data_IF_313479238557
#
_entry.id   IF_313479238557
#
_cell.length_a   1.000
_cell.length_b   1.000
_cell.length_c   1.000
_cell.angle_alpha   90.00
_cell.angle_beta   90.00
_cell.angle_gamma   90.00
#
_symmetry.space_group_name_H-M   'P 1'
#
loop_
_entity.id
_entity.type
_entity.pdbx_description
1 polymer ?
#
# COMPACT_ATOMS: atom_id res chain seq x y z
N UNK A 1 -22.11 26.30 63.52
CA UNK A 1 -23.02 24.84 63.33
C UNK A 1 -23.17 24.89 61.67
N UNK A 2 -22.25 24.36 60.79
CA UNK A 2 -22.45 25.04 59.48
C UNK A 2 -22.75 23.25 58.72
N UNK A 3 -23.48 22.81 58.37
CA UNK A 3 -23.30 21.47 57.63
C UNK A 3 -23.82 21.46 56.01
N UNK A 4 -22.71 20.81 55.57
CA UNK A 4 -21.73 20.99 54.35
C UNK A 4 -22.73 19.98 53.30
N UNK A 5 -22.88 20.43 52.03
CA UNK A 5 -23.12 20.04 51.03
C UNK A 5 -23.04 18.87 50.40
N UNK A 6 -23.40 17.89 49.96
CA UNK A 6 -23.65 17.23 48.57
C UNK A 6 -22.43 16.76 47.65
N UNK A 7 -22.39 15.14 47.78
CA UNK A 7 -22.68 15.35 46.27
C UNK A 7 -22.12 13.31 45.73
N UNK A 8 -22.64 12.49 45.08
CA UNK A 8 -22.81 11.35 44.84
C UNK A 8 -21.70 10.81 43.96
N UNK A 9 -21.56 8.86 44.49
CA UNK A 9 -20.46 8.27 43.96
C UNK A 9 -21.03 7.77 42.39
N UNK A 10 -20.25 8.28 41.09
CA UNK A 10 -20.13 7.56 40.24
C UNK A 10 -18.79 6.69 39.82
N UNK A 11 -18.56 5.47 39.28
CA UNK A 11 -17.50 4.77 39.43
C UNK A 11 -16.55 5.20 37.80
N UNK A 12 -15.52 5.66 38.53
CA UNK A 12 -14.37 5.06 37.19
C UNK A 12 -13.49 4.20 37.35
N UNK A 13 -13.39 3.35 36.52
CA UNK A 13 -12.10 2.38 36.92
C UNK A 13 -11.06 2.78 35.97
N UNK A 14 -10.02 3.09 36.80
CA UNK A 14 -8.74 3.54 36.46
C UNK A 14 -7.64 2.24 36.42
N UNK A 15 -7.24 2.32 35.24
CA UNK A 15 -6.17 1.11 35.14
C UNK A 15 -4.97 1.78 35.58
N UNK A 16 -4.26 1.41 36.71
CA UNK A 16 -2.79 1.83 36.97
C UNK A 16 -1.42 1.60 35.81
N UNK A 17 -0.79 3.09 36.05
CA UNK A 17 0.21 3.35 35.17
C UNK A 17 1.27 3.41 36.22
N UNK A 18 2.15 1.94 36.82
CA UNK A 18 3.92 1.94 37.11
C UNK A 18 4.71 0.90 36.58
N UNK A 19 5.30 0.68 36.19
CA UNK A 19 6.56 -0.14 36.71
C UNK A 19 8.12 0.68 36.13
N UNK A 20 8.68 0.87 37.07
CA UNK A 20 10.10 1.85 36.82
C UNK A 20 11.35 0.69 36.59
N UNK A 21 12.05 1.19 35.60
CA UNK A 21 13.25 1.13 35.54
C UNK A 21 13.89 0.13 35.10
N UNK A 22 14.55 -0.38 34.07
CA UNK A 22 16.15 -0.87 33.30
C UNK A 22 16.72 -0.09 32.55
N UNK A 23 17.87 -0.01 33.62
CA UNK A 23 18.87 1.40 33.14
C UNK A 23 20.10 0.78 31.89
N UNK A 24 19.66 1.70 30.63
CA UNK A 24 21.01 0.84 29.86
C UNK A 24 22.76 1.08 30.63
N UNK A 25 23.35 0.07 30.24
CA UNK A 25 24.48 0.33 30.39
C UNK A 25 25.51 0.95 29.28
N UNK A 26 25.71 2.10 30.11
CA UNK A 26 27.27 2.49 29.49
C UNK A 26 28.32 2.52 29.81
N UNK A 27 28.99 1.31 29.18
CA UNK A 27 30.27 0.80 29.40
C UNK A 27 30.93 -0.51 28.63
N UNK A 28 31.45 -0.54 27.57
CA UNK A 28 32.33 -1.45 27.35
C UNK A 28 33.21 -1.01 25.87
N UNK A 29 33.93 -0.04 26.18
CA UNK A 29 34.89 0.26 25.10
C UNK A 29 35.30 -1.02 24.23
N UNK A 30 35.50 -0.62 22.34
CA UNK A 30 36.05 -1.47 21.61
C UNK A 30 37.73 -2.11 22.17
N UNK A 31 38.24 -2.75 22.77
CA UNK A 31 39.62 -3.52 23.02
C UNK A 31 39.88 -4.15 21.20
N UNK A 32 40.51 -3.29 20.63
CA UNK A 32 41.16 -4.31 19.42
C UNK A 32 41.80 -5.18 19.69
N UNK A 33 41.11 -6.37 19.20
CA UNK A 33 42.44 -7.61 19.19
C UNK A 33 43.05 -7.74 17.97
N UNK A 34 43.52 -8.11 18.01
CA UNK A 34 44.96 -8.44 16.73
C UNK A 34 44.16 -9.80 15.45
N UNK A 35 44.50 -9.46 14.11
CA UNK A 35 44.31 -10.01 13.06
C UNK A 35 44.99 -11.25 12.86
N UNK A 36 44.46 -12.33 13.24
CA UNK A 36 44.83 -13.84 13.17
C UNK A 36 44.27 -14.38 11.70
N UNK A 37 45.38 -14.37 10.69
CA UNK A 37 45.30 -14.82 9.42
C UNK A 37 44.87 -16.29 9.15
N UNK A 38 43.46 -16.59 8.63
CA UNK A 38 42.65 -17.63 8.51
C UNK A 38 42.59 -18.09 6.71
N UNK A 39 43.78 -18.47 6.06
CA UNK A 39 43.79 -18.91 4.77
C UNK A 39 42.43 -20.21 4.94
N UNK A 40 41.41 -20.23 4.55
CA UNK A 40 40.39 -21.40 3.80
C UNK A 40 40.04 -20.56 3.02
N UNK A 41 39.98 -21.19 1.18
CA UNK A 41 39.24 -20.95 0.19
C UNK A 41 38.12 -22.14 0.19
N UNK A 42 36.82 -21.33 0.45
CA UNK A 42 36.19 -22.07 -0.14
C UNK A 42 35.14 -21.21 -0.99
N UNK A 43 35.31 -21.28 -2.32
CA UNK A 43 34.34 -21.05 -3.43
C UNK A 43 32.87 -21.94 -3.03
N UNK A 44 32.36 -21.57 -3.28
CA UNK A 44 31.21 -21.41 -3.72
C UNK A 44 29.98 -21.01 -4.19
N UNK A 45 29.94 -20.44 -5.02
CA UNK A 45 28.27 -20.46 -5.88
C UNK A 45 27.12 -19.85 -5.53
N UNK A 46 26.98 -19.25 -5.18
CA UNK A 46 25.92 -18.06 -5.14
C UNK A 46 25.77 -17.36 -6.28
N UNK A 47 25.11 -17.59 -7.47
CA UNK A 47 24.72 -16.46 -8.45
C UNK A 47 24.29 -15.85 -8.22
N UNK A 48 24.05 -14.71 -7.56
CA UNK A 48 23.36 -13.88 -7.33
C UNK A 48 23.22 -13.04 -8.69
N UNK A 49 22.34 -13.60 -9.84
CA UNK A 49 21.39 -12.61 -10.85
C UNK A 49 21.93 -11.00 -10.25
N UNK A 50 23.06 -10.36 -10.32
CA UNK A 50 23.09 -8.99 -9.99
C UNK A 50 22.38 -8.14 -11.22
N UNK A 51 21.07 -7.99 -10.20
CA UNK A 51 19.81 -7.09 -11.08
C UNK A 51 20.74 -5.81 -11.47
N UNK A 52 20.74 -5.73 -12.82
CA UNK A 52 21.33 -4.70 -13.35
C UNK A 52 20.71 -3.37 -12.75
N UNK A 53 21.70 -1.92 -13.00
CA UNK A 53 21.16 -0.81 -11.91
C UNK A 53 19.57 -0.42 -12.27
N UNK A 54 19.96 -0.59 -14.00
CA UNK A 54 18.59 0.39 -14.31
C UNK A 54 16.94 -0.75 -14.12
N UNK A 55 17.25 -2.23 -13.85
CA UNK A 55 15.99 -2.20 -13.33
C UNK A 55 15.93 -2.57 -12.09
N UNK A 56 16.99 -2.18 -11.15
CA UNK A 56 16.64 -1.95 -9.21
C UNK A 56 15.54 -0.59 -9.78
N UNK A 57 16.14 0.53 -10.26
CA UNK A 57 15.70 1.66 -10.68
C UNK A 57 14.11 1.90 -11.02
N UNK A 58 13.99 0.97 -12.14
CA UNK A 58 12.48 0.59 -12.45
C UNK A 58 11.32 -0.52 -11.43
N UNK A 59 12.27 -1.08 -10.63
CA UNK A 59 11.18 -1.48 -9.58
C UNK A 59 10.91 -0.64 -8.31
N UNK A 60 11.98 -0.02 -8.29
CA UNK A 60 11.92 0.96 -7.19
C UNK A 60 11.30 2.32 -7.38
N UNK A 61 10.97 2.72 -9.33
CA UNK A 61 9.68 3.43 -9.26
C UNK A 61 8.31 3.04 -9.34
N UNK A 62 8.12 1.88 -9.53
CA UNK A 62 6.84 1.50 -9.64
C UNK A 62 6.52 1.09 -8.07
N UNK A 63 7.42 0.49 -7.22
CA UNK A 63 7.17 0.66 -5.72
C UNK A 63 6.79 1.99 -5.41
N UNK A 64 7.32 3.13 -5.82
CA UNK A 64 6.72 4.58 -5.02
C UNK A 64 5.79 4.76 -5.74
N UNK A 65 5.45 4.70 -7.08
CA UNK A 65 4.04 4.57 -7.50
C UNK A 65 2.80 4.17 -7.28
N UNK A 66 2.91 2.64 -6.04
CA UNK A 66 2.08 2.22 -6.12
C UNK A 66 1.77 2.61 -4.48
N UNK A 67 2.80 3.45 -3.60
CA UNK A 67 2.99 3.88 -2.68
C UNK A 67 1.71 4.91 -2.74
N UNK A 68 2.26 5.74 -4.15
CA UNK A 68 1.82 7.26 -4.07
C UNK A 68 0.15 7.28 -4.16
N UNK A 69 -0.13 6.09 -5.41
CA UNK A 69 -1.86 5.95 -5.25
C UNK A 69 -2.52 5.17 -4.86
N UNK A 70 -1.32 4.34 -3.62
CA UNK A 70 -2.40 3.51 -2.30
C UNK A 70 -2.70 4.87 -1.62
N UNK A 71 -1.87 6.04 -1.24
CA UNK A 71 -2.62 6.76 -0.32
C UNK A 71 -3.24 8.22 -1.02
N UNK A 72 -3.20 8.42 -2.53
CA UNK A 72 -4.09 9.22 -2.31
C UNK A 72 -5.62 8.10 -2.92
N UNK A 73 -6.43 9.73 -3.38
CA UNK A 73 -7.83 8.90 -3.49
C UNK A 73 -8.25 10.05 -4.67
N UNK A 74 -7.63 10.48 -5.84
CA UNK A 74 -7.61 11.46 -6.94
C UNK A 74 -8.26 10.08 -7.90
N UNK A 75 -8.90 10.58 -9.04
CA UNK A 75 -9.07 9.96 -9.91
C UNK A 75 -8.38 9.98 -11.12
N UNK A 76 -7.87 8.57 -11.74
CA UNK A 76 -6.60 8.04 -12.90
C UNK A 76 -6.96 8.45 -13.75
N UNK A 77 -8.13 8.13 -14.21
CA UNK A 77 -8.87 8.34 -16.25
C UNK A 77 -9.04 9.93 -16.02
N UNK A 78 -8.40 10.09 -17.12
CA UNK A 78 -8.76 11.60 -17.76
C UNK A 78 -9.91 11.50 -17.77
N UNK A 79 -11.10 12.48 -17.13
CA UNK A 79 -12.41 13.13 -17.08
C UNK A 79 -13.19 13.29 -18.73
N UNK A 80 -12.40 13.68 -19.32
CA UNK A 80 -12.55 14.23 -20.81
C UNK A 80 -12.70 12.87 -21.89
N UNK A 81 -11.48 11.98 -21.46
CA UNK A 81 -11.76 10.90 -22.20
C UNK A 81 -13.12 9.60 -21.51
N UNK A 82 -13.14 9.88 -20.68
CA UNK A 82 -13.83 8.71 -20.06
C UNK A 82 -15.55 9.49 -20.68
N UNK A 83 -15.51 10.40 -20.54
CA UNK A 83 -16.80 11.33 -20.54
C UNK A 83 -17.45 10.97 -21.99
N UNK A 84 -16.14 11.08 -23.25
CA UNK A 84 -16.49 10.51 -24.46
C UNK A 84 -16.55 8.95 -24.63
N UNK A 85 -16.17 8.11 -23.71
CA UNK A 85 -16.67 6.63 -23.53
C UNK A 85 -18.33 6.62 -23.46
N UNK A 86 -18.56 7.23 -22.22
CA UNK A 86 -19.37 7.10 -21.76
C UNK A 86 -20.87 7.63 -22.86
N UNK A 87 -20.45 8.78 -23.63
CA UNK A 87 -21.34 9.53 -24.50
C UNK A 87 -21.18 8.45 -25.35
N UNK A 88 -20.34 7.68 -26.17
CA UNK A 88 -20.54 6.68 -27.14
C UNK A 88 -21.51 5.65 -26.45
N UNK A 89 -21.21 5.11 -25.53
CA UNK A 89 -21.85 3.87 -25.22
C UNK A 89 -23.04 4.30 -25.28
N UNK A 90 -23.76 5.49 -24.51
CA UNK A 90 -25.33 5.85 -23.92
C UNK A 90 -26.07 6.24 -25.41
N UNK A 91 -24.96 6.55 -26.65
CA UNK A 91 -25.57 6.90 -27.63
C UNK A 91 -26.18 5.96 -28.72
N UNK A 92 -26.04 4.31 -28.43
CA UNK A 92 -26.06 3.25 -29.51
C UNK A 92 -27.47 3.12 -28.81
N UNK A 93 -27.97 3.59 -27.74
CA UNK A 93 -29.78 3.15 -26.95
C UNK A 93 -30.45 4.60 -26.68
N UNK A 94 -29.77 5.92 -26.37
CA UNK A 94 -30.73 7.03 -27.46
C UNK A 94 -29.92 8.12 -27.61
N UNK A 95 -30.42 8.58 -28.40
CA UNK A 95 -29.69 9.87 -29.01
C UNK A 95 -30.49 11.22 -28.83
N UNK A 96 -30.81 11.38 -27.37
CA UNK A 96 -31.16 12.77 -26.96
C UNK A 96 -30.88 13.02 -25.50
N UNK A 97 -30.19 12.29 -25.42
CA UNK A 97 -29.86 12.01 -24.17
C UNK A 97 -28.89 13.25 -23.19
N UNK A 98 -29.65 14.34 -22.51
CA UNK A 98 -28.35 15.03 -21.65
C UNK A 98 -27.84 14.38 -20.45
N UNK A 99 -26.57 14.38 -20.36
CA UNK A 99 -25.89 13.55 -18.85
C UNK A 99 -25.26 14.51 -17.92
N UNK A 100 -25.83 14.53 -16.86
CA UNK A 100 -25.35 15.60 -15.82
C UNK A 100 -23.72 15.71 -15.70
N UNK A 101 -23.26 16.39 -15.63
CA UNK A 101 -21.49 16.66 -15.17
C UNK A 101 -21.21 15.49 -13.50
N UNK A 102 -22.35 15.75 -12.39
CA UNK A 102 -21.85 14.91 -11.18
C UNK A 102 -22.73 13.05 -11.84
N UNK A 103 -23.27 12.77 -12.67
CA UNK A 103 -23.01 11.56 -13.21
C UNK A 103 -22.23 10.99 -14.14
N UNK A 104 -21.41 11.61 -14.59
CA UNK A 104 -20.26 11.31 -15.12
C UNK A 104 -19.02 11.39 -14.49
N UNK A 105 -18.91 12.23 -13.24
CA UNK A 105 -17.97 11.65 -12.14
C UNK A 105 -18.67 10.21 -11.21
N UNK A 106 -19.76 10.22 -11.13
CA UNK A 106 -20.09 9.12 -10.00
C UNK A 106 -19.91 7.59 -10.85
N UNK A 107 -20.50 8.05 -12.13
CA UNK A 107 -19.74 6.26 -13.02
C UNK A 107 -18.57 6.55 -13.23
N UNK A 108 -17.54 7.54 -13.38
CA UNK A 108 -16.24 7.25 -13.21
C UNK A 108 -15.07 6.54 -11.70
N UNK A 109 -16.30 7.02 -10.67
CA UNK A 109 -15.60 6.83 -9.40
C UNK A 109 -16.10 5.53 -9.39
N UNK A 110 -17.09 4.78 -9.75
CA UNK A 110 -17.53 3.29 -9.85
C UNK A 110 -16.66 2.59 -10.45
N UNK A 111 -16.62 3.23 -11.75
CA UNK A 111 -15.89 2.06 -12.64
C UNK A 111 -13.96 2.15 -12.58
N UNK A 112 -13.61 2.99 -11.93
CA UNK A 112 -12.10 3.43 -11.73
C UNK A 112 -11.91 2.47 -9.83
N UNK A 113 -13.35 2.27 -9.26
CA UNK A 113 -12.96 1.23 -8.04
C UNK A 113 -13.12 0.23 -8.74
N UNK A 114 -13.97 -0.57 -9.71
CA UNK A 114 -14.31 -1.92 -10.06
C UNK A 114 -13.06 -2.13 -10.30
N UNK A 115 -12.08 -1.50 -11.46
CA UNK A 115 -11.26 -1.53 -12.11
C UNK A 115 -9.70 -2.06 -11.08
N UNK A 116 -9.73 -1.27 -10.10
CA UNK A 116 -8.98 -1.53 -8.91
C UNK A 116 -9.45 -3.05 -8.36
N UNK A 117 -10.07 -3.38 -7.65
CA UNK A 117 -10.66 -4.38 -7.04
C UNK A 117 -10.60 -5.31 -8.06
N UNK A 118 -10.36 -5.44 -9.25
CA UNK A 118 -10.24 -6.72 -10.50
C UNK A 118 -8.90 -6.83 -10.80
N UNK A 119 -8.17 -5.84 -10.30
CA UNK A 119 -6.53 -5.60 -10.37
C UNK A 119 -5.95 -6.08 -9.20
N UNK A 120 -6.47 -5.57 -7.74
CA UNK A 120 -6.16 -6.57 -7.16
C UNK A 120 -6.12 -8.10 -6.73
N UNK A 121 -7.32 -8.96 -7.13
CA UNK A 121 -7.76 -10.14 -7.14
C UNK A 121 -6.85 -10.63 -8.41
N UNK A 122 -6.87 -10.04 -9.71
CA UNK A 122 -5.83 -10.57 -10.68
C UNK A 122 -4.31 -10.61 -10.15
N UNK A 123 -3.80 -9.68 -9.50
CA UNK A 123 -2.36 -9.36 -8.67
C UNK A 123 -2.44 -10.70 -8.10
N UNK A 124 -3.29 -11.47 -7.21
CA UNK A 124 -3.32 -12.08 -6.17
C UNK A 124 -3.01 -13.81 -7.14
N UNK A 125 -3.64 -13.26 -8.29
CA UNK A 125 -3.88 -14.57 -9.48
C UNK A 125 -2.50 -14.37 -9.71
N UNK A 126 -1.68 -13.49 -10.63
CA UNK A 126 -0.52 -13.86 -10.37
C UNK A 126 0.64 -14.08 -9.61
N UNK A 127 0.63 -13.70 -8.80
CA UNK A 127 1.41 -14.50 -7.43
C UNK A 127 1.21 -15.60 -6.78
N UNK A 128 -0.03 -16.48 -7.04
CA UNK A 128 -0.14 -17.25 -7.20
C UNK A 128 0.82 -18.95 -8.06
N UNK A 129 0.45 -17.83 -9.47
CA UNK A 129 1.06 -18.46 -10.43
C UNK A 129 2.94 -18.06 -9.96
N UNK A 130 3.42 -17.61 -9.54
CA UNK A 130 4.81 -17.27 -9.09
C UNK A 130 5.40 -16.34 -9.90
N UNK A 131 4.80 -15.13 -10.43
CA UNK A 131 4.85 -14.23 -11.15
C UNK A 131 4.73 -12.56 -10.69
N UNK A 132 5.51 -12.36 -11.31
CA UNK A 132 4.84 -10.17 -10.04
C UNK A 132 4.44 -9.66 -11.66
N UNK A 133 4.41 -10.45 -12.54
CA UNK A 133 3.49 -9.48 -13.96
C UNK A 133 2.32 -10.09 -14.24
N UNK A 134 1.16 -9.12 -13.88
CA UNK A 134 -0.02 -9.51 -14.77
C UNK A 134 -0.42 -9.65 -16.01
N UNK A 135 -0.92 -11.05 -16.36
CA UNK A 135 -1.43 -10.89 -17.89
C UNK A 135 -2.80 -11.49 -17.64
N UNK A 136 -3.47 -11.11 -19.14
CA UNK A 136 -4.39 -11.33 -19.59
C UNK A 136 -5.26 -12.68 -19.15
N UNK A 137 -4.88 -13.74 -18.73
CA UNK A 137 -5.39 -14.81 -18.07
C UNK A 137 -5.66 -14.73 -16.53
N UNK A 138 -5.12 -13.73 -16.13
CA UNK A 138 -5.17 -13.41 -15.07
C UNK A 138 -6.33 -12.78 -14.93
N UNK A 139 -6.70 -11.45 -15.68
CA UNK A 139 -8.21 -10.63 -15.82
C UNK A 139 -9.13 -11.48 -15.90
N UNK A 140 -8.72 -13.02 -16.87
CA UNK A 140 -9.96 -14.41 -17.52
C UNK A 140 -10.29 -15.05 -16.16
N UNK A 141 -9.66 -14.80 -14.95
CA UNK A 141 -9.86 -15.79 -14.06
C UNK A 141 -10.51 -15.63 -13.09
N UNK A 142 -10.35 -14.22 -12.72
CA UNK A 142 -11.48 -13.08 -12.18
C UNK A 142 -12.28 -13.11 -12.64
#
# INVERSE_FOLDING_TARGET
>A
MARTRQTARKDHVVYPSHVQGTQRPTWMTPHKKRRTTSHSSRRNSGARTQSTPQRRIKQTRAFAEIRHYQKSVELLIPRSSFARVVKEEIQCYCAVLHIQGIAIEALQEVVEAYLILMLEDSNLCAIHAKRVTIQPKDLQLV
#
